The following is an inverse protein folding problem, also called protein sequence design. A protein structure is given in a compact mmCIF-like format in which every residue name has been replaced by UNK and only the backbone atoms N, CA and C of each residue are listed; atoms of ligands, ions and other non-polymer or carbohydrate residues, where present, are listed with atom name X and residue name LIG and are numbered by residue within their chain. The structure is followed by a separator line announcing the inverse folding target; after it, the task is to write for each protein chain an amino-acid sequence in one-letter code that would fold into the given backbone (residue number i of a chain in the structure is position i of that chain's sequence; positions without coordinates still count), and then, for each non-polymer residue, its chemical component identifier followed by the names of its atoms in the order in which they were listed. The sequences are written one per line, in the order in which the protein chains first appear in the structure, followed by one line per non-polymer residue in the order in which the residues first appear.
data_IF_410366505875
#
_entry.id   IF_410366505875
#
_cell.length_a   1.000
_cell.length_b   1.000
_cell.length_c   1.000
_cell.angle_alpha   90.00
_cell.angle_beta   90.00
_cell.angle_gamma   90.00
#
_symmetry.space_group_name_H-M   'P 1'
#
loop_
_entity.id
_entity.type
_entity.pdbx_description
1 polymer ?
#
# COMPACT_ATOMS: atom_id res chain seq x y z
N UNK A 1 10.93 -5.89 -9.67
CA UNK A 1 11.75 -6.48 -10.16
C UNK A 1 12.48 -4.97 -10.75
N UNK A 2 13.87 -5.01 -10.48
CA UNK A 2 14.74 -3.83 -11.21
C UNK A 2 14.50 -4.12 -12.97
N UNK A 3 14.68 -3.14 -13.46
CA UNK A 3 15.03 -2.87 -15.31
C UNK A 3 14.10 -4.19 -15.73
N UNK A 4 14.55 -4.29 -17.21
CA UNK A 4 13.84 -4.88 -17.88
C UNK A 4 12.80 -4.10 -18.69
N UNK A 5 12.11 -4.55 -19.98
CA UNK A 5 11.63 -4.29 -20.85
C UNK A 5 9.87 -3.40 -20.23
N UNK A 6 9.02 -3.88 -19.07
CA UNK A 6 8.34 -3.49 -18.04
C UNK A 6 8.48 -2.11 -17.35
N UNK A 7 9.80 -1.81 -16.91
CA UNK A 7 10.56 -1.40 -16.17
C UNK A 7 10.75 0.02 -17.10
N UNK A 8 11.90 -0.08 -18.13
CA UNK A 8 11.60 1.04 -19.24
C UNK A 8 10.77 1.47 -19.54
N UNK A 9 9.90 0.98 -20.06
CA UNK A 9 8.04 1.20 -20.29
C UNK A 9 8.16 2.20 -19.24
N UNK A 10 8.30 1.95 -17.95
CA UNK A 10 7.59 2.48 -16.26
C UNK A 10 8.03 3.90 -16.99
N UNK A 11 9.45 3.75 -16.71
CA UNK A 11 9.91 5.22 -16.39
C UNK A 11 9.56 6.30 -17.94
N UNK A 12 9.98 5.85 -18.75
CA UNK A 12 9.72 5.97 -20.09
C UNK A 12 8.04 7.10 -20.16
N UNK A 13 7.15 6.39 -19.79
CA UNK A 13 5.79 6.79 -19.36
C UNK A 13 5.70 7.70 -18.17
N UNK A 14 6.05 7.13 -17.17
CA UNK A 14 6.26 8.53 -15.85
C UNK A 14 6.86 9.86 -15.92
N UNK A 15 7.82 9.74 -16.93
CA UNK A 15 8.77 10.93 -17.36
C UNK A 15 8.11 11.49 -18.30
N UNK A 16 7.62 11.03 -19.42
CA UNK A 16 6.78 11.81 -20.42
C UNK A 16 5.82 13.06 -19.79
N UNK A 17 5.30 11.87 -18.62
CA UNK A 17 3.65 12.65 -18.28
C UNK A 17 4.49 13.48 -16.87
N UNK A 18 5.57 13.68 -16.35
CA UNK A 18 5.51 14.24 -15.01
C UNK A 18 5.45 14.26 -13.76
N UNK A 19 4.91 12.38 -13.59
CA UNK A 19 4.72 11.71 -12.80
C UNK A 19 5.52 11.03 -12.04
N UNK A 20 5.25 10.92 -11.06
CA UNK A 20 6.51 9.64 -10.17
C UNK A 20 4.98 8.47 -9.67
N UNK A 21 5.78 7.36 -9.62
CA UNK A 21 4.71 6.15 -9.11
C UNK A 21 3.80 6.44 -7.46
N UNK A 22 2.86 5.61 -7.88
CA UNK A 22 2.38 6.23 -6.48
C UNK A 22 2.41 5.31 -5.49
N UNK A 23 3.40 6.07 -4.40
CA UNK A 23 3.91 5.29 -3.06
C UNK A 23 2.84 5.64 -2.06
N UNK A 24 1.66 5.63 -2.18
CA UNK A 24 0.44 5.77 -1.30
C UNK A 24 1.13 6.90 -0.09
N UNK A 25 0.53 7.96 -0.62
CA UNK A 25 1.48 9.09 0.34
C UNK A 25 -0.22 9.38 1.35
N UNK A 26 -0.04 9.89 2.75
CA UNK A 26 -0.15 10.10 3.45
C UNK A 26 -1.19 8.52 4.17
N UNK A 27 -1.04 7.32 3.49
CA UNK A 27 -1.66 6.10 3.37
C UNK A 27 -1.54 5.82 5.24
N UNK A 28 -2.56 5.80 6.55
CA UNK A 28 -2.61 4.55 7.36
C UNK A 28 -3.21 3.64 7.40
N UNK A 29 -2.88 2.12 8.00
CA UNK A 29 -3.70 1.13 7.67
C UNK A 29 -5.07 1.02 8.68
N UNK A 30 -5.97 0.85 8.95
CA UNK A 30 -6.87 0.84 9.60
C UNK A 30 -7.61 -0.51 9.71
N UNK A 31 -7.76 -0.79 11.26
CA UNK A 31 -8.40 -1.92 11.31
C UNK A 31 -9.94 -1.88 11.20
N UNK A 32 -10.33 -2.59 10.18
CA UNK A 32 -11.70 -2.32 9.79
C UNK A 32 -12.75 -3.72 10.29
N UNK A 33 -13.71 -3.91 10.04
CA UNK A 33 -14.45 -5.43 9.80
C UNK A 33 -14.59 -6.03 8.42
N UNK A 34 -14.60 -7.43 8.68
CA UNK A 34 -13.93 -7.97 7.12
C UNK A 34 -15.54 -8.00 6.40
N UNK A 35 -16.60 -7.56 7.33
CA UNK A 35 -17.85 -7.64 6.51
C UNK A 35 -18.71 -6.72 7.16
N UNK A 36 -19.39 -6.03 6.68
CA UNK A 36 -20.53 -4.91 7.51
C UNK A 36 -22.15 -5.27 6.40
N UNK A 37 -22.79 -5.19 7.46
CA UNK A 37 -24.43 -4.98 7.12
C UNK A 37 -25.11 -3.38 7.26
N UNK A 38 -26.04 -3.45 6.36
CA UNK A 38 -26.92 -1.89 6.64
C UNK A 38 -28.10 -2.22 7.14
N UNK A 39 -28.64 -1.84 8.03
CA UNK A 39 -30.16 -1.93 8.96
C UNK A 39 -30.74 -0.21 8.99
N UNK A 40 -31.65 -0.23 9.38
CA UNK A 40 -32.52 1.36 9.80
C UNK A 40 -31.86 2.05 10.72
N UNK A 41 -30.63 1.11 11.37
CA UNK A 41 -29.77 2.13 12.59
C UNK A 41 -28.41 2.64 11.87
N UNK A 42 -28.13 1.93 10.30
CA UNK A 42 -26.89 2.23 9.84
C UNK A 42 -25.94 1.03 9.52
N UNK A 43 -24.84 1.37 9.35
CA UNK A 43 -24.33 0.58 8.97
C UNK A 43 -23.48 -0.26 10.57
N UNK A 44 -23.54 -1.84 10.71
CA UNK A 44 -23.02 -2.78 11.39
C UNK A 44 -22.37 -3.66 10.96
N UNK A 45 -21.41 -4.07 11.92
CA UNK A 45 -20.21 -5.49 11.67
C UNK A 45 -20.94 -6.49 11.90
N UNK A 46 -20.35 -7.58 10.53
CA UNK A 46 -21.05 -8.51 10.96
C UNK A 46 -20.03 -9.46 12.18
N UNK A 47 -20.83 -10.23 12.64
CA UNK A 47 -20.21 -11.12 13.70
C UNK A 47 -20.66 -12.71 13.69
N UNK A 48 -19.48 -13.71 14.17
CA UNK A 48 -19.84 -15.13 14.01
C UNK A 48 -19.51 -15.78 14.89
N UNK A 49 -19.86 -16.53 15.17
CA UNK A 49 -19.88 -18.15 16.48
C UNK A 49 -18.40 -18.45 16.34
N UNK A 50 -18.13 -17.95 17.15
CA UNK A 50 -16.34 -18.44 18.13
C UNK A 50 -15.85 -20.10 18.43
N UNK A 51 -16.83 -19.65 19.36
CA UNK A 51 -17.22 -21.09 20.22
C UNK A 51 -18.71 -20.95 21.12
N UNK A 52 -18.87 -21.86 22.15
CA UNK A 52 -19.81 -21.84 22.82
C UNK A 52 -19.46 -22.22 24.22
N UNK A 53 -20.10 -21.40 25.55
CA UNK A 53 -19.53 -20.97 26.52
C UNK A 53 -20.66 -21.37 27.51
N UNK A 54 -20.83 -21.91 28.76
CA UNK A 54 -21.81 -22.07 29.67
C UNK A 54 -21.61 -21.33 31.00
N UNK A 55 -22.28 -20.51 31.10
CA UNK A 55 -22.54 -19.54 31.65
C UNK A 55 -23.64 -19.71 33.25
N UNK A 56 -23.30 -19.35 34.08
CA UNK A 56 -24.38 -19.08 35.42
C UNK A 56 -25.26 -17.52 34.99
N UNK A 57 -26.51 -18.19 34.26
CA UNK A 57 -27.26 -16.79 34.11
C UNK A 57 -28.65 -16.67 35.26
N UNK A 58 -28.96 -16.13 36.25
CA UNK A 58 -30.45 -15.86 37.04
C UNK A 58 -30.73 -17.36 37.72
N UNK A 59 -29.79 -18.22 38.01
CA UNK A 59 -29.56 -19.00 38.99
C UNK A 59 -29.33 -20.23 38.14
N UNK A 60 -29.45 -20.16 36.54
CA UNK A 60 -29.63 -21.14 35.89
C UNK A 60 -28.41 -21.44 35.15
N UNK A 61 -27.86 -22.63 34.68
CA UNK A 61 -27.14 -22.69 33.32
C UNK A 61 -27.01 -22.85 32.33
N UNK A 62 -26.66 -21.79 31.31
CA UNK A 62 -27.07 -21.78 29.90
C UNK A 62 -25.87 -21.55 29.08
N UNK A 63 -26.02 -22.58 27.72
CA UNK A 63 -25.24 -22.66 26.78
C UNK A 63 -25.35 -21.43 26.04
N UNK A 64 -24.37 -20.59 25.72
CA UNK A 64 -24.50 -19.25 24.86
C UNK A 64 -22.85 -19.13 23.66
N UNK A 65 -23.51 -19.02 22.70
CA UNK A 65 -22.47 -18.60 22.06
C UNK A 65 -22.10 -17.21 22.16
N UNK A 66 -20.62 -17.45 21.81
CA UNK A 66 -19.05 -16.22 21.93
C UNK A 66 -19.37 -16.03 20.51
N UNK A 67 -19.54 -14.86 20.31
CA UNK A 67 -19.63 -14.19 19.01
C UNK A 67 -18.56 -13.08 18.96
N UNK A 68 -17.56 -13.17 17.94
CA UNK A 68 -16.40 -12.47 17.64
C UNK A 68 -17.06 -11.72 16.24
N UNK A 69 -16.14 -10.51 16.18
CA UNK A 69 -16.40 -9.61 14.63
C UNK A 69 -15.05 -10.15 13.88
N UNK A 70 -14.50 -10.30 12.48
CA UNK A 70 -13.71 -10.43 12.11
C UNK A 70 -13.34 -9.47 11.70
N UNK A 71 -11.84 -9.03 12.08
CA UNK A 71 -11.43 -8.07 10.92
C UNK A 71 -10.23 -7.88 10.35
N UNK A 72 -9.98 -6.87 9.79
CA UNK A 72 -9.03 -6.95 8.65
C UNK A 72 -8.47 -5.44 8.67
N UNK A 73 -6.75 -5.57 8.09
CA UNK A 73 -6.24 -4.11 7.81
C UNK A 73 -6.72 -3.48 6.51
N UNK A 74 -7.19 -2.45 6.48
CA UNK A 74 -7.23 -1.96 4.85
C UNK A 74 -6.19 -0.64 4.78
N UNK A 75 -5.98 -0.23 3.77
CA UNK A 75 -5.41 -1.36 3.04
C UNK A 75 -3.86 -1.69 4.09
N UNK A 76 -4.08 -3.65 3.14
CA UNK A 76 -3.08 -4.39 3.89
C UNK A 76 -1.84 -3.69 3.61
N UNK A 77 -1.16 -4.04 4.81
CA UNK A 77 0.35 -3.55 4.73
C UNK A 77 1.46 -3.72 4.20
N UNK A 78 1.25 -4.99 3.43
CA UNK A 78 1.73 -5.43 2.39
C UNK A 78 1.77 -4.79 0.90
N UNK A 79 0.58 -4.09 0.85
CA UNK A 79 0.01 -3.50 -0.16
C UNK A 79 0.96 -1.97 -0.07
N UNK A 80 1.21 -1.51 0.89
CA UNK A 80 2.07 -0.03 0.90
C UNK A 80 3.09 -0.50 0.80
N UNK A 81 4.00 -1.73 1.72
CA UNK A 81 4.95 -2.16 1.34
C UNK A 81 5.32 -2.32 -0.30
N UNK A 82 4.53 -2.71 -0.90
CA UNK A 82 4.44 -3.13 -2.42
C UNK A 82 4.68 -1.61 -2.92
N UNK A 83 3.91 -1.27 -2.79
CA UNK A 83 4.29 0.29 -3.34
C UNK A 83 5.41 1.14 -2.99
N UNK A 84 6.41 1.40 -1.82
CA UNK A 84 7.14 1.65 -1.62
C UNK A 84 8.25 0.68 -1.83
N UNK A 85 8.15 -0.18 -2.70
CA UNK A 85 9.12 -1.03 -3.03
C UNK A 85 9.17 -0.65 -4.93
N UNK A 86 8.46 -0.62 -5.04
CA UNK A 86 8.04 -0.15 -6.88
C UNK A 86 8.08 1.07 -6.96
N UNK A 87 8.46 1.80 -5.96
CA UNK A 87 8.69 3.47 -6.00
C UNK A 87 10.15 3.32 -6.22
N UNK A 88 11.14 2.45 -4.99
CA UNK A 88 12.13 2.45 -5.07
C UNK A 88 13.21 1.77 -6.04
N UNK A 89 12.24 0.46 -6.65
CA UNK A 89 12.64 -0.12 -8.02
C UNK A 89 12.66 1.18 -9.08
N UNK A 90 11.71 1.66 -9.34
CA UNK A 90 11.79 2.89 -10.42
C UNK A 90 12.31 4.09 -10.22
N UNK A 91 12.60 4.12 -8.63
CA UNK A 91 14.16 5.19 -8.53
C UNK A 91 14.87 4.87 -9.18
N UNK A 92 15.71 3.74 -8.49
CA UNK A 92 16.85 3.23 -8.85
C UNK A 92 16.96 3.08 -10.63
N UNK A 93 16.05 2.88 -11.22
CA UNK A 93 16.13 2.45 -12.13
C UNK A 93 16.30 3.89 -13.41
N UNK A 94 15.70 5.22 -12.43
CA UNK A 94 15.60 6.67 -12.93
C UNK A 94 17.36 7.15 -13.16
N UNK A 95 17.65 6.54 -11.49
CA UNK A 95 18.96 7.16 -11.00
C UNK A 95 20.25 6.54 -12.20
N UNK A 96 19.99 5.16 -12.39
CA UNK A 96 20.77 4.33 -13.52
C UNK A 96 20.69 5.11 -14.92
N UNK A 97 19.66 5.56 -15.10
CA UNK A 97 19.69 6.13 -16.85
C UNK A 97 19.95 7.44 -16.26
N UNK A 98 20.09 8.20 -15.54
CA UNK A 98 20.77 9.80 -15.40
C UNK A 98 22.35 9.31 -15.53
N UNK A 99 23.13 8.55 -14.59
CA UNK A 99 24.39 8.13 -14.39
C UNK A 99 24.67 7.72 -16.26
N UNK A 100 24.23 6.87 -16.58
CA UNK A 100 24.18 6.10 -17.88
C UNK A 100 24.70 7.49 -19.19
N UNK A 101 23.64 8.69 -18.55
CA UNK A 101 23.39 10.09 -19.97
C UNK A 101 24.36 10.89 -19.56
N UNK A 102 25.15 11.12 -17.98
CA UNK A 102 26.25 11.94 -17.56
C UNK A 102 27.45 11.35 -18.18
N UNK A 103 27.55 10.12 -17.75
CA UNK A 103 28.61 9.51 -17.93
C UNK A 103 29.35 9.62 -19.53
N UNK A 104 28.00 9.14 -20.23
CA UNK A 104 28.22 8.42 -21.67
C UNK A 104 28.40 9.95 -22.59
N UNK A 105 28.15 11.54 -22.22
CA UNK A 105 28.15 12.22 -22.56
C UNK A 105 27.56 12.71 -24.18
N UNK A 106 26.38 11.65 -23.92
CA UNK A 106 25.55 11.86 -25.08
C UNK A 106 24.59 13.30 -25.35
N UNK A 107 24.33 13.58 -24.23
CA UNK A 107 23.56 15.13 -24.54
C UNK A 107 24.60 16.44 -25.69
N UNK A 108 24.32 17.01 -26.13
CA UNK A 108 25.05 18.13 -26.83
C UNK A 108 24.80 19.40 -26.04
N UNK A 109 23.60 19.40 -26.17
CA UNK A 109 23.10 20.58 -25.99
C UNK A 109 21.71 20.77 -24.93
N UNK A 110 21.75 19.56 -23.77
CA UNK A 110 20.98 19.69 -23.05
C UNK A 110 22.20 19.20 -21.42
N UNK A 111 21.95 19.78 -20.59
CA UNK A 111 23.08 19.91 -19.39
C UNK A 111 21.66 19.10 -18.49
N UNK A 112 22.18 17.82 -18.03
CA UNK A 112 21.71 17.02 -16.57
C UNK A 112 22.03 17.57 -15.39
N UNK A 113 20.96 17.89 -14.74
CA UNK A 113 21.17 18.65 -13.84
C UNK A 113 21.60 17.17 -12.48
N UNK A 114 21.70 17.07 -11.37
CA UNK A 114 21.81 16.72 -10.12
C UNK A 114 19.85 16.22 -9.51
N UNK A 115 18.73 17.41 -9.95
CA UNK A 115 17.77 17.18 -9.36
C UNK A 115 16.88 15.77 -9.56
N UNK A 116 16.69 15.59 -8.62
CA UNK A 116 15.79 14.06 -8.41
C UNK A 116 14.88 13.74 -7.24
N UNK A 117 13.77 13.37 -8.06
CA UNK A 117 12.49 13.06 -6.80
C UNK A 117 13.43 11.98 -5.13
N UNK A 118 12.18 12.38 -4.16
CA UNK A 118 12.86 12.28 -2.82
C UNK A 118 13.28 10.54 -3.38
N UNK A 119 14.23 9.94 -2.59
CA UNK A 119 14.30 8.91 -2.26
C UNK A 119 13.47 7.91 -1.56
N UNK A 120 12.80 8.25 -0.84
CA UNK A 120 11.79 8.04 0.24
C UNK A 120 11.25 8.90 0.63
N UNK A 121 9.94 9.02 -0.34
CA UNK A 121 8.95 10.38 -0.28
C UNK A 121 8.40 10.63 1.63
N UNK A 122 7.71 8.59 1.59
CA UNK A 122 7.18 8.42 2.65
C UNK A 122 7.83 8.50 4.34
N UNK A 123 9.46 8.68 4.19
CA UNK A 123 10.05 9.02 5.60
C UNK A 123 9.87 10.58 5.91
N UNK A 124 8.56 11.23 6.59
CA UNK A 124 8.51 12.62 6.70
C UNK A 124 9.50 12.77 8.06
#
# INVERSE_FOLDING_TARGET
ALGGKRMAIRVAELARAGLTPDWMPDVVPRCVPVDTRQNQHGIRAVTEIVGTERVLSRGKWRTVEVLACPVTWRPHPDRIASAHRAYEDWWTALDWVRDGLVQGGMLREVELTEAMPRVRPWNR
#
